data_IF_561136482418
#
_entry.id   IF_561136482418
#
_cell.length_a   1.000
_cell.length_b   1.000
_cell.length_c   1.000
_cell.angle_alpha   90.00
_cell.angle_beta   90.00
_cell.angle_gamma   90.00
#
_symmetry.space_group_name_H-M   'P 1'
#
loop_
_entity.id
_entity.type
_entity.pdbx_description
1 polymer ?
#
# COMPACT_ATOMS: atom_id res chain seq x y z
N UNK A 1 4.42 -59.21 -2.20
CA UNK A 1 5.35 -58.26 -1.91
C UNK A 1 5.16 -57.17 -2.91
N UNK A 2 4.14 -56.01 -1.84
CA UNK A 2 3.58 -55.18 -2.80
C UNK A 2 4.19 -53.50 -2.72
N UNK A 3 4.87 -53.34 -3.24
CA UNK A 3 5.99 -52.16 -3.15
C UNK A 3 4.58 -50.83 -3.30
N UNK A 4 4.69 -50.39 -1.77
CA UNK A 4 4.13 -48.94 -1.56
C UNK A 4 4.58 -48.35 -2.24
N UNK A 5 3.97 -47.15 -3.37
CA UNK A 5 4.81 -45.95 -4.06
C UNK A 5 4.87 -45.38 -2.79
N UNK A 6 5.96 -44.77 -2.74
CA UNK A 6 6.10 -43.64 -1.82
C UNK A 6 5.50 -42.17 -2.25
N UNK A 7 4.59 -41.64 -2.71
CA UNK A 7 4.09 -40.37 -3.08
C UNK A 7 5.19 -39.65 -2.36
N UNK A 8 6.16 -38.83 -3.18
CA UNK A 8 6.62 -37.76 -2.91
C UNK A 8 5.93 -36.45 -2.95
N UNK A 9 5.14 -36.12 -1.77
CA UNK A 9 4.73 -34.69 -1.55
C UNK A 9 5.78 -33.86 -1.76
N UNK A 10 6.29 -32.86 -2.84
CA UNK A 10 6.86 -32.19 -3.54
C UNK A 10 5.95 -31.05 -3.07
N UNK A 11 6.86 -30.23 -1.71
CA UNK A 11 5.76 -29.39 -0.55
C UNK A 11 6.19 -28.21 -1.61
N UNK A 12 5.54 -27.84 -2.74
CA UNK A 12 5.78 -26.42 -3.07
C UNK A 12 5.71 -25.22 -2.72
N UNK A 13 6.30 -24.77 -1.56
CA UNK A 13 6.16 -23.84 -1.09
C UNK A 13 6.24 -22.41 -2.16
N UNK A 14 5.01 -21.30 -2.00
CA UNK A 14 4.91 -20.32 -2.54
C UNK A 14 5.08 -19.28 -1.76
N UNK A 15 5.90 -18.40 -2.55
CA UNK A 15 6.63 -17.07 -2.14
C UNK A 15 6.07 -15.74 -2.24
N UNK A 16 5.80 -14.81 -1.36
CA UNK A 16 4.87 -13.54 -1.40
C UNK A 16 6.04 -12.70 -0.77
N UNK A 17 7.10 -12.17 -1.62
CA UNK A 17 7.50 -11.12 -1.30
C UNK A 17 7.83 -9.58 -1.61
N UNK A 18 7.42 -9.11 0.04
CA UNK A 18 6.91 -7.53 0.12
C UNK A 18 7.57 -6.44 0.52
N UNK A 19 7.72 -5.58 -0.15
CA UNK A 19 8.61 -4.46 0.25
C UNK A 19 7.50 -3.01 0.19
N UNK A 20 8.26 -2.16 1.18
CA UNK A 20 7.73 -0.25 1.36
C UNK A 20 8.34 0.25 0.58
N UNK A 21 7.62 0.86 -0.33
CA UNK A 21 8.60 2.69 -0.99
C UNK A 21 8.92 3.61 -0.23
N UNK A 22 9.85 3.70 -0.29
CA UNK A 22 10.14 5.68 0.59
C UNK A 22 9.16 6.49 -0.09
N UNK A 23 8.44 6.55 0.73
CA UNK A 23 7.37 7.91 0.44
C UNK A 23 7.21 8.71 2.06
N UNK A 24 7.05 9.70 1.88
CA UNK A 24 7.05 10.43 3.47
C UNK A 24 5.50 9.89 4.23
N UNK A 25 4.71 9.97 3.86
CA UNK A 25 2.96 9.57 4.23
C UNK A 25 3.21 8.48 4.69
N UNK A 26 3.93 7.50 4.16
CA UNK A 26 3.85 6.01 4.42
C UNK A 26 4.84 5.71 5.30
N UNK A 27 5.70 6.51 5.35
CA UNK A 27 7.05 6.18 6.47
C UNK A 27 6.35 6.89 8.27
N UNK A 28 5.21 7.25 8.26
CA UNK A 28 4.73 7.32 9.46
C UNK A 28 3.40 6.36 9.88
N UNK A 29 3.03 5.41 8.92
CA UNK A 29 2.06 4.32 9.13
C UNK A 29 2.91 3.03 9.52
N UNK A 30 2.13 2.32 10.42
CA UNK A 30 2.21 1.35 10.70
C UNK A 30 1.71 0.13 10.12
N UNK A 31 2.42 -0.19 8.63
CA UNK A 31 2.16 -0.80 7.59
C UNK A 31 2.21 -2.45 8.03
N UNK A 32 1.48 -3.03 7.65
CA UNK A 32 1.03 -4.67 7.91
C UNK A 32 0.57 -5.41 6.97
N UNK A 33 0.70 -6.47 6.47
CA UNK A 33 0.23 -7.46 5.29
C UNK A 33 -0.28 -8.66 6.45
N UNK A 34 -1.70 -8.60 5.64
CA UNK A 34 -2.32 -10.07 6.00
C UNK A 34 -3.23 -10.72 5.09
N UNK A 35 -2.25 -12.08 5.82
CA UNK A 35 -2.40 -13.17 4.48
C UNK A 35 -3.56 -13.94 5.17
N UNK A 36 -4.33 -14.27 4.41
CA UNK A 36 -5.62 -15.23 4.65
C UNK A 36 -6.39 -14.86 5.79
N UNK A 37 -6.46 -13.42 6.28
CA UNK A 37 -7.51 -13.20 7.46
C UNK A 37 -6.34 -13.43 8.70
N UNK A 38 -5.08 -14.27 8.92
CA UNK A 38 -5.22 -15.12 9.90
C UNK A 38 -3.79 -14.66 10.45
N UNK A 39 -3.06 -14.66 9.47
CA UNK A 39 -1.23 -14.06 9.81
C UNK A 39 -0.77 -12.67 9.27
N UNK A 40 0.00 -12.39 10.06
CA UNK A 40 0.41 -10.75 9.93
C UNK A 40 1.48 -10.21 9.96
N UNK A 41 2.08 -9.55 9.25
CA UNK A 41 3.35 -9.55 8.99
C UNK A 41 3.99 -8.07 8.47
N UNK A 42 4.63 -7.73 9.95
CA UNK A 42 5.06 -6.22 9.92
C UNK A 42 6.02 -5.89 8.53
N UNK A 43 5.65 -4.75 7.98
CA UNK A 43 6.46 -4.22 6.57
C UNK A 43 7.51 -2.86 7.26
N UNK A 44 8.20 -2.93 7.81
CA UNK A 44 9.04 -1.51 7.87
C UNK A 44 9.98 -1.35 7.14
N UNK A 45 10.40 0.31 7.53
CA UNK A 45 11.10 1.29 6.56
C UNK A 45 12.45 0.36 6.25
N UNK A 46 12.51 0.04 4.54
CA UNK A 46 14.02 -0.55 3.96
C UNK A 46 13.66 -2.17 4.15
N UNK A 47 13.05 -2.67 4.94
CA UNK A 47 12.82 -3.96 4.96
C UNK A 47 11.60 -4.86 4.06
N UNK A 48 12.67 -5.96 3.71
CA UNK A 48 11.65 -6.76 2.38
C UNK A 48 11.63 -8.45 3.23
N UNK A 49 9.92 -8.65 3.20
CA UNK A 49 9.37 -9.49 4.07
C UNK A 49 8.80 -10.74 3.23
N UNK A 50 9.72 -11.68 3.74
CA UNK A 50 9.06 -12.76 2.96
C UNK A 50 8.67 -13.86 3.11
N UNK A 51 6.98 -14.11 2.19
CA UNK A 51 5.96 -14.57 3.19
C UNK A 51 6.28 -16.27 2.53
N UNK A 52 5.99 -17.47 2.85
CA UNK A 52 6.15 -18.87 2.67
C UNK A 52 4.34 -19.31 2.55
N UNK A 53 4.10 -19.46 1.48
CA UNK A 53 2.49 -20.03 1.75
C UNK A 53 2.61 -21.16 1.16
N UNK A 54 1.98 -22.58 1.77
CA UNK A 54 1.72 -23.78 1.35
C UNK A 54 0.79 -23.89 0.48
N UNK A 55 -0.13 -23.42 0.82
CA UNK A 55 -1.38 -23.71 -0.53
C UNK A 55 -1.52 -22.30 -1.92
N UNK A 56 -2.02 -22.60 -3.05
CA UNK A 56 -2.23 -21.60 -3.96
C UNK A 56 -3.43 -21.01 -3.36
N UNK A 57 -3.73 -19.89 -3.92
CA UNK A 57 -5.26 -19.00 -4.07
C UNK A 57 -4.86 -18.33 -2.85
N UNK A 58 -3.61 -17.84 -2.12
CA UNK A 58 -3.15 -16.77 -0.99
C UNK A 58 -4.02 -15.34 -0.97
N UNK A 59 -4.93 -15.26 -0.07
CA UNK A 59 -5.38 -13.84 -0.14
C UNK A 59 -4.50 -12.45 0.82
N UNK A 60 -3.73 -11.71 -0.13
CA UNK A 60 -3.29 -10.58 1.00
C UNK A 60 -4.17 -9.33 1.16
N UNK A 61 -4.10 -8.92 2.60
CA UNK A 61 -4.81 -7.62 2.57
C UNK A 61 -3.09 -6.69 3.15
N UNK A 62 -3.08 -5.81 2.95
CA UNK A 62 -2.20 -4.81 3.49
C UNK A 62 -2.91 -3.52 4.13
N UNK A 63 -2.58 -3.44 5.72
CA UNK A 63 -3.54 -2.62 6.15
C UNK A 63 -2.40 -1.31 7.56
N UNK A 64 -2.91 -0.42 7.62
CA UNK A 64 -1.96 0.33 8.84
C UNK A 64 -2.93 0.47 9.98
N UNK A 65 -4.10 -0.03 9.95
CA UNK A 65 -4.91 -0.24 10.85
C UNK A 65 -5.91 0.71 10.64
N UNK A 66 -6.20 1.45 10.22
CA UNK A 66 -7.18 2.31 9.69
C UNK A 66 -7.65 1.60 8.50
N UNK A 67 -6.75 2.36 7.13
CA UNK A 67 -6.80 1.81 5.67
C UNK A 67 -6.68 0.34 5.71
N UNK A 68 -7.98 -0.32 4.72
CA UNK A 68 -7.40 -1.81 4.56
C UNK A 68 -7.87 -1.81 2.97
N UNK A 69 -6.82 -2.30 1.87
CA UNK A 69 -6.55 -2.54 0.67
C UNK A 69 -7.98 -3.65 0.40
N UNK A 70 -8.50 -3.73 -1.05
CA UNK A 70 -9.46 -4.65 -1.47
C UNK A 70 -8.49 -6.01 -0.94
N UNK A 71 -8.92 -7.02 -0.98
CA UNK A 71 -8.47 -8.17 -0.96
C UNK A 71 -7.82 -8.76 -2.15
N UNK A 72 -6.66 -9.48 -2.08
CA UNK A 72 -6.10 -9.56 -3.72
C UNK A 72 -5.65 -10.93 -3.72
N UNK A 73 -5.80 -11.66 -4.60
CA UNK A 73 -6.16 -13.11 -4.76
C UNK A 73 -4.97 -13.26 -5.61
N UNK A 74 -4.29 -14.26 -4.98
CA UNK A 74 -2.67 -14.46 -5.99
C UNK A 74 -2.95 -16.08 -6.54
N UNK A 75 -3.05 -16.12 -7.79
CA UNK A 75 -3.19 -17.32 -8.04
C UNK A 75 -1.32 -17.84 -8.96
N UNK A 76 -0.54 -18.89 -8.26
CA UNK A 76 0.24 -19.35 -8.52
C UNK A 76 0.48 -20.75 -10.03
N UNK A 77 0.72 -19.97 -11.20
CA UNK A 77 0.31 -21.14 -12.17
C UNK A 77 2.04 -21.65 -12.59
N UNK A 78 3.15 -20.77 -12.91
CA UNK A 78 3.97 -21.28 -13.19
C UNK A 78 5.18 -20.59 -12.36
N UNK A 79 4.91 -18.89 -12.08
CA UNK A 79 6.16 -18.55 -10.85
C UNK A 79 5.77 -19.06 -9.73
N UNK A 80 6.29 -19.17 -8.80
CA UNK A 80 6.24 -19.89 -7.30
C UNK A 80 6.70 -18.45 -6.63
N UNK A 81 6.88 -17.47 -6.99
CA UNK A 81 7.49 -15.69 -6.20
C UNK A 81 6.13 -15.09 -6.70
N UNK A 82 5.78 -14.01 -6.31
CA UNK A 82 4.99 -12.79 -6.45
C UNK A 82 6.27 -11.48 -5.45
N UNK A 83 6.17 -10.66 -6.38
CA UNK A 83 6.88 -9.09 -5.51
C UNK A 83 5.93 -8.42 -5.84
N UNK A 84 5.39 -7.72 -4.48
CA UNK A 84 4.44 -6.60 -4.38
C UNK A 84 5.61 -5.38 -3.20
N UNK A 85 5.23 -4.20 -3.81
CA UNK A 85 5.74 -2.98 -3.36
C UNK A 85 4.19 -2.32 -2.56
N UNK A 86 4.23 -1.95 -1.62
CA UNK A 86 2.99 -1.26 -0.99
C UNK A 86 3.34 0.33 -1.23
N UNK A 87 2.82 1.19 -1.57
CA UNK A 87 3.28 2.41 -1.62
C UNK A 87 1.18 3.19 -1.07
N UNK A 88 1.83 4.40 -1.22
CA UNK A 88 0.46 5.46 -0.77
C UNK A 88 -0.07 6.33 -2.15
N UNK A 89 -1.23 6.23 -2.25
CA UNK A 89 -1.85 7.00 -3.21
C UNK A 89 -0.95 8.47 -3.71
N UNK A 90 -1.21 9.14 -2.19
CA UNK A 90 -0.42 10.42 -2.62
C UNK A 90 1.22 10.28 -2.21
N UNK A 91 1.56 10.47 -3.28
CA UNK A 91 3.54 10.67 -3.51
C UNK A 91 4.45 11.97 -2.78
N UNK A 92 5.42 12.00 -3.14
CA UNK A 92 6.17 13.16 -2.27
C UNK A 92 6.04 14.72 -3.19
N UNK A 93 6.02 13.72 -4.98
CA UNK A 93 5.99 15.03 -6.07
C UNK A 93 4.09 15.61 -5.85
N UNK A 94 2.82 14.92 -5.72
CA UNK A 94 2.12 15.51 -5.24
C UNK A 94 1.59 16.57 -4.00
N UNK A 95 2.20 15.93 -2.95
CA UNK A 95 2.53 16.15 -1.82
C UNK A 95 3.07 17.86 -1.75
N UNK A 96 4.18 17.82 -2.23
CA UNK A 96 5.34 19.38 -3.03
C UNK A 96 4.47 20.06 -3.51
N UNK A 97 3.67 19.70 -4.84
CA UNK A 97 2.83 20.34 -5.95
C UNK A 97 1.69 20.82 -5.10
N UNK A 98 1.05 20.16 -4.21
CA UNK A 98 -0.20 20.48 -3.28
C UNK A 98 0.18 21.32 -2.16
N UNK A 99 1.78 21.78 -1.62
CA UNK A 99 2.10 22.80 -0.71
C UNK A 99 2.69 24.33 -1.76
N UNK A 100 3.32 23.66 -2.74
CA UNK A 100 3.23 24.46 -3.54
C UNK A 100 1.99 25.72 -4.21
N UNK A 101 0.91 25.36 -4.77
CA UNK A 101 -0.52 25.58 -5.13
C UNK A 101 -0.70 26.33 -3.57
N UNK A 102 -1.30 25.72 -2.73
CA UNK A 102 -1.47 26.65 -0.96
C UNK A 102 -1.08 27.39 -0.55
N UNK A 103 0.42 27.25 -1.26
CA UNK A 103 1.25 29.18 -0.62
C UNK A 103 1.25 30.32 -1.49
N UNK A 104 1.30 29.42 -3.11
CA UNK A 104 0.70 30.83 -3.61
C UNK A 104 -0.31 31.48 -4.34
N UNK A 105 -2.00 30.24 -4.04
CA UNK A 105 -2.83 30.83 -3.55
C UNK A 105 -3.16 32.06 -2.66
N UNK A 106 -2.20 31.35 -1.50
CA UNK A 106 -2.71 31.77 0.33
C UNK A 106 -2.03 33.55 -0.23
N UNK A 107 -0.57 33.45 -1.18
CA UNK A 107 -0.17 34.99 -1.07
C UNK A 107 -0.78 35.60 -2.08
N UNK A 108 -1.07 35.40 -2.89
CA UNK A 108 -1.60 36.18 -3.72
C UNK A 108 -3.18 36.28 -3.37
N UNK A 109 -3.86 35.65 -2.78
CA UNK A 109 -5.16 36.21 -2.01
C UNK A 109 -4.88 37.16 -0.87
N UNK A 110 -3.79 37.00 -0.14
CA UNK A 110 -3.31 37.75 0.40
C UNK A 110 -3.12 39.18 0.35
N UNK A 111 -2.26 38.84 -1.36
CA UNK A 111 -1.39 40.65 -1.39
C UNK A 111 -2.62 41.41 -2.22
N UNK A 112 -3.36 40.86 -2.76
CA UNK A 112 -4.90 41.12 -3.56
C UNK A 112 -6.02 41.68 -2.88
N UNK A 113 -6.31 40.96 -1.68
CA UNK A 113 -6.81 41.13 -0.58
C UNK A 113 -8.32 40.21 -0.72
N UNK A 114 -8.40 39.40 -1.95
CA UNK A 114 -9.81 38.16 -2.30
C UNK A 114 -9.62 37.26 -1.66
N UNK A 115 -10.79 37.03 -0.58
CA UNK A 115 -10.60 36.55 0.09
C UNK A 115 -11.05 34.76 -0.64
N UNK A 116 -11.78 34.37 -1.53
CA UNK A 116 -11.54 33.55 -2.57
C UNK A 116 -10.65 32.48 -3.14
N UNK A 117 -9.59 33.60 -3.19
CA UNK A 117 -8.21 32.77 -2.93
C UNK A 117 -7.69 32.22 -2.04
N UNK A 118 -7.92 32.76 -1.11
CA UNK A 118 -7.16 32.03 0.31
C UNK A 118 -8.55 30.93 0.49
N UNK A 119 -9.66 30.83 0.08
CA UNK A 119 -10.73 29.48 0.42
C UNK A 119 -9.79 28.61 -0.56
N UNK A 120 -9.64 29.07 -1.26
CA UNK A 120 -9.34 28.01 -2.88
C UNK A 120 -7.72 27.15 -2.42
N UNK A 121 -7.18 27.75 -1.83
CA UNK A 121 -5.54 27.70 -1.24
C UNK A 121 -5.45 26.49 -0.67
N UNK A 122 -6.94 26.25 0.10
CA UNK A 122 -7.42 25.27 1.37
C UNK A 122 -7.38 23.66 0.48
N UNK A 123 -7.84 24.28 -1.33
CA UNK A 123 -8.35 22.88 -1.37
C UNK A 123 -7.34 21.74 -1.59
N UNK A 124 -5.80 21.57 -2.15
CA UNK A 124 -4.92 20.57 -1.95
C UNK A 124 -5.34 19.87 -0.34
N UNK A 125 -5.35 20.41 0.84
CA UNK A 125 -5.31 20.28 2.16
C UNK A 125 -6.89 19.28 2.19
N UNK A 126 -7.47 19.70 1.66
CA UNK A 126 -9.06 19.09 1.67
C UNK A 126 -9.00 18.27 0.97
N UNK A 127 -8.89 17.70 -0.60
CA UNK A 127 -8.45 16.90 -0.98
C UNK A 127 -7.39 15.11 -0.62
N UNK A 128 -6.58 16.16 -0.01
CA UNK A 128 -5.38 15.13 0.70
C UNK A 128 -6.49 14.29 2.28
N UNK A 129 -7.04 15.39 3.07
CA UNK A 129 -7.55 14.76 3.62
C UNK A 129 -9.44 13.99 3.32
N UNK A 130 -9.73 14.11 1.81
CA UNK A 130 -10.60 13.50 1.52
C UNK A 130 -9.82 12.24 1.01
N UNK A 131 -8.49 11.49 0.58
CA UNK A 131 -8.58 9.91 0.33
C UNK A 131 -7.68 10.04 1.55
N UNK A 132 -7.67 10.24 2.53
CA UNK A 132 -7.20 9.60 3.95
C UNK A 132 -8.17 9.09 4.47
N UNK A 133 -9.62 10.13 4.64
CA UNK A 133 -10.49 9.66 5.80
C UNK A 133 -11.36 9.10 4.98
N UNK A 134 -11.94 9.45 3.81
CA UNK A 134 -13.22 9.06 2.94
C UNK A 134 -12.66 7.36 2.00
N UNK A 135 -11.55 8.13 1.09
CA UNK A 135 -11.30 7.27 0.19
C UNK A 135 -10.27 5.86 0.63
N UNK A 136 -10.94 5.11 1.99
CA UNK A 136 -9.51 4.74 2.90
C UNK A 136 -9.19 3.54 2.20
N UNK A 137 -9.74 2.97 1.27
CA UNK A 137 -9.67 1.25 0.69
C UNK A 137 -8.19 1.92 -0.49
N UNK A 138 -8.52 2.82 -0.96
CA UNK A 138 -7.60 2.85 -2.00
C UNK A 138 -5.94 3.55 -1.73
N UNK A 139 -6.19 4.33 -0.73
CA UNK A 139 -5.59 5.39 -0.14
C UNK A 139 -3.52 4.47 -0.17
N UNK A 140 -3.73 3.06 0.65
CA UNK A 140 -2.86 1.91 0.50
C UNK A 140 -2.91 1.17 -0.36
N UNK A 141 -1.97 0.99 -1.65
CA UNK A 141 -2.28 0.36 -2.52
C UNK A 141 -0.75 -0.95 -2.60
N UNK A 142 -1.36 -2.28 -3.31
CA UNK A 142 -0.19 -3.31 -3.57
C UNK A 142 -0.03 -2.94 -4.81
N UNK A 143 1.37 -2.54 -5.34
CA UNK A 143 1.58 -2.60 -6.61
C UNK A 143 2.61 -3.97 -7.18
N UNK A 144 2.19 -4.81 -8.19
CA UNK A 144 3.01 -5.80 -8.64
C UNK A 144 4.58 -5.64 -9.34
N UNK A 145 5.37 -5.62 -8.92
CA UNK A 145 6.62 -5.39 -9.37
C UNK A 145 7.37 -6.77 -10.17
#
# INVERSE_FOLDING_TARGET
MSLKSKTFTIDTSYYIVITRKKQTLISFLNIRVIVNGKEIYPVRHGERVVISVERNNPKIVVTDGYHFTKPLELVYHHLHVYYFKIICAIDDTQLLAGCGVLALFYLMGFVTGFFILKLLSLFPILYFLFLYYINRKEFIQIQAV
#
